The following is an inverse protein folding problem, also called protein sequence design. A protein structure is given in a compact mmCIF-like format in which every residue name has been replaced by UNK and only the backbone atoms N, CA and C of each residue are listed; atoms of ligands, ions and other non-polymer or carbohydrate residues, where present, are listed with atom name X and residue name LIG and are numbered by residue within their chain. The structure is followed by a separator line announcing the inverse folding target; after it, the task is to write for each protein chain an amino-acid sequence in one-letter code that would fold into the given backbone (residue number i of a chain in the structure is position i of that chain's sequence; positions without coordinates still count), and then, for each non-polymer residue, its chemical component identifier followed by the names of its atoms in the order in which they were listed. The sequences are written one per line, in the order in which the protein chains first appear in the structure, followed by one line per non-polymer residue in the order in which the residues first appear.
data_IF_397759783793
#
_entry.id   IF_397759783793
#
_cell.length_a   1.000
_cell.length_b   1.000
_cell.length_c   1.000
_cell.angle_alpha   90.00
_cell.angle_beta   90.00
_cell.angle_gamma   90.00
#
_symmetry.space_group_name_H-M   'P 1'
#
loop_
_entity.id
_entity.type
_entity.pdbx_description
1 polymer ?
#
# COMPACT_ATOMS: atom_id res chain seq x y z
N UNK A 1 10.31 19.49 5.00
CA UNK A 1 10.65 19.16 3.79
C UNK A 1 9.10 18.32 2.92
N UNK A 2 9.06 18.75 2.17
CA UNK A 2 7.43 18.02 0.92
C UNK A 2 7.99 16.94 0.65
N UNK A 3 8.03 15.68 1.56
CA UNK A 3 7.50 14.32 0.94
C UNK A 3 6.87 14.34 -0.39
N UNK A 4 6.96 13.87 -1.06
CA UNK A 4 6.32 13.46 -2.67
C UNK A 4 6.24 11.97 -3.02
N UNK A 5 5.05 11.42 -2.92
CA UNK A 5 4.90 9.84 -3.43
C UNK A 5 4.80 9.92 -4.83
N UNK A 6 5.66 8.79 -5.17
CA UNK A 6 6.16 8.80 -7.24
C UNK A 6 6.20 7.87 -6.99
N UNK A 7 5.76 7.31 -8.11
CA UNK A 7 5.80 5.78 -8.96
C UNK A 7 7.06 5.42 -9.16
N UNK A 8 7.18 4.16 -8.42
CA UNK A 8 8.41 3.61 -8.67
C UNK A 8 9.88 4.57 -7.89
N UNK A 9 9.39 4.92 -7.15
CA UNK A 9 10.13 5.91 -5.48
C UNK A 9 9.83 5.00 -4.28
N UNK A 10 10.83 4.95 -3.21
CA UNK A 10 10.28 4.16 -2.08
C UNK A 10 9.94 5.32 -1.19
N UNK A 11 8.67 4.86 -0.79
CA UNK A 11 8.56 5.63 0.56
C UNK A 11 7.97 5.27 1.78
N UNK A 12 7.88 6.13 3.21
CA UNK A 12 7.66 6.12 3.93
C UNK A 12 6.90 5.05 4.99
N UNK A 13 6.85 4.57 4.32
CA UNK A 13 5.71 2.46 4.70
C UNK A 13 6.27 1.52 4.91
N UNK A 14 5.88 0.40 5.42
CA UNK A 14 6.26 -0.69 5.50
C UNK A 14 5.75 -1.55 6.41
N UNK A 15 6.21 -2.95 6.61
CA UNK A 15 5.38 -3.75 7.20
C UNK A 15 5.90 -3.22 8.88
N UNK A 16 4.97 -3.65 10.04
CA UNK A 16 5.11 -3.64 11.38
C UNK A 16 5.97 -4.03 12.04
N UNK A 17 6.09 -3.84 12.84
CA UNK A 17 7.24 -5.02 13.26
C UNK A 17 6.45 -6.29 13.78
N UNK A 18 5.33 -6.16 13.86
CA UNK A 18 4.23 -7.43 14.51
C UNK A 18 4.02 -8.10 13.18
N UNK A 19 4.03 -7.50 11.09
CA UNK A 19 4.05 -8.34 10.99
C UNK A 19 4.46 -9.62 10.55
N UNK A 20 3.80 -10.75 10.62
CA UNK A 20 4.04 -12.28 10.58
C UNK A 20 4.90 -12.88 9.35
N UNK A 21 5.28 -11.41 8.38
CA UNK A 21 5.97 -12.01 7.17
C UNK A 21 6.87 -10.74 7.06
N UNK A 22 7.88 -11.27 6.21
CA UNK A 22 8.83 -10.17 6.05
C UNK A 22 8.67 -8.79 4.58
N UNK A 23 7.86 -9.50 3.43
CA UNK A 23 7.44 -8.89 2.73
C UNK A 23 6.34 -9.11 2.12
N UNK A 24 5.69 -8.25 1.35
CA UNK A 24 4.02 -8.29 1.32
C UNK A 24 4.32 -8.06 -0.36
N UNK A 25 2.99 -8.02 -1.21
CA UNK A 25 2.84 -8.01 -2.44
C UNK A 25 1.31 -7.50 -3.07
N UNK A 26 0.62 -6.39 -2.83
CA UNK A 26 -0.57 -6.26 -2.23
C UNK A 26 -1.16 -5.44 -3.52
N UNK A 27 -2.28 -5.47 -4.12
CA UNK A 27 -2.75 -4.01 -4.92
C UNK A 27 -3.48 -2.69 -4.26
N UNK A 28 -3.40 -1.73 -4.62
CA UNK A 28 -3.60 -0.35 -4.37
C UNK A 28 -4.12 0.41 -5.28
N UNK A 29 -5.73 0.33 -5.38
CA UNK A 29 -6.17 1.45 -6.17
C UNK A 29 -6.40 2.68 -5.97
N UNK A 30 -6.20 3.50 -6.40
CA UNK A 30 -5.95 4.82 -6.42
C UNK A 30 -7.36 5.47 -7.18
N UNK A 31 -8.39 6.09 -6.25
CA UNK A 31 -9.78 6.12 -6.88
C UNK A 31 -9.68 7.66 -7.77
N UNK A 32 -9.27 8.17 -6.92
CA UNK A 32 -8.95 9.87 -7.43
C UNK A 32 -7.79 9.72 -7.12
N UNK A 33 -6.52 10.27 -8.25
CA UNK A 33 -5.09 10.63 -8.32
C UNK A 33 -5.18 11.88 -8.53
N UNK A 34 -4.04 12.40 -8.26
CA UNK A 34 -3.41 14.06 -8.65
C UNK A 34 -2.18 13.90 -9.60
N UNK A 35 -1.18 14.84 -8.44
CA UNK A 35 0.24 15.47 -9.18
C UNK A 35 1.40 14.29 -8.60
N UNK A 36 1.13 13.53 -7.75
CA UNK A 36 2.10 12.45 -7.36
C UNK A 36 1.69 11.30 -7.68
N UNK A 37 0.22 11.04 -7.94
CA UNK A 37 0.24 9.72 -8.15
C UNK A 37 -1.35 9.69 -8.76
N UNK A 38 -1.32 9.42 -9.97
CA UNK A 38 -2.58 8.77 -11.00
C UNK A 38 -3.46 8.13 -10.21
N UNK A 39 -4.77 8.26 -11.13
CA UNK A 39 -5.80 7.32 -10.90
C UNK A 39 -5.35 6.00 -11.64
N UNK A 40 -6.03 5.11 -11.02
CA UNK A 40 -5.59 3.63 -11.39
C UNK A 40 -4.70 2.52 -10.01
N UNK A 41 -4.92 1.49 -11.07
CA UNK A 41 -4.02 0.19 -10.19
C UNK A 41 -3.07 0.10 -10.29
N UNK A 42 -1.89 0.05 -8.59
CA UNK A 42 -0.87 -0.06 -8.35
C UNK A 42 -0.76 -1.48 -7.81
N UNK A 43 0.68 -1.75 -8.45
CA UNK A 43 1.28 -3.10 -7.03
C UNK A 43 1.76 -2.47 -6.53
N UNK A 44 1.42 -2.67 -4.92
CA UNK A 44 2.57 -2.32 -3.85
C UNK A 44 3.41 -3.28 -3.41
N UNK A 45 4.83 -2.96 -2.90
CA UNK A 45 5.57 -4.04 -2.80
C UNK A 45 5.62 -3.05 -1.74
N UNK A 46 6.05 -4.08 -0.29
CA UNK A 46 6.35 -3.70 0.88
C UNK A 46 7.05 -4.71 1.55
N UNK A 47 7.97 -4.23 2.66
CA UNK A 47 8.99 -4.52 3.47
C UNK A 47 8.79 -4.11 4.56
N UNK A 48 9.53 -4.65 5.70
CA UNK A 48 9.83 -3.14 6.99
C UNK A 48 10.33 -2.00 7.17
N UNK A 49 11.43 -1.78 5.92
CA UNK A 49 11.01 0.08 5.82
C UNK A 49 10.91 0.75 4.40
N UNK A 50 10.67 -0.30 3.56
CA UNK A 50 10.70 0.15 2.28
C UNK A 50 9.44 -0.16 1.50
N UNK A 51 8.84 0.66 0.88
CA UNK A 51 7.12 0.60 0.12
C UNK A 51 7.43 1.25 -1.18
N UNK A 52 7.61 0.36 -2.02
CA UNK A 52 7.26 0.83 -3.89
C UNK A 52 5.84 0.67 -4.32
N UNK A 53 5.18 1.76 -5.12
CA UNK A 53 4.36 1.85 -6.12
C UNK A 53 4.44 1.56 -7.52
N UNK A 54 3.90 0.72 -8.31
CA UNK A 54 4.48 -0.09 -9.46
C UNK A 54 3.12 0.38 -10.45
N UNK A 55 2.54 1.01 -11.11
CA UNK A 55 1.51 1.12 -11.77
C UNK A 55 1.47 -0.26 -12.61
N UNK A 56 0.34 -0.49 -12.36
CA UNK A 56 0.12 -2.11 -13.31
C UNK A 56 -0.87 -2.23 -14.48
N UNK A 57 0.31 -1.90 -15.37
CA UNK A 57 -0.35 -1.96 -17.46
C UNK A 57 -0.98 -3.51 -17.74
N UNK A 58 -2.17 -3.30 -17.55
CA UNK A 58 -3.07 -4.87 -17.85
C UNK A 58 -3.51 -5.42 -16.93
N UNK A 59 -4.15 -6.34 -17.05
CA UNK A 59 -4.64 -7.08 -15.92
C UNK A 59 -3.30 -8.12 -15.19
N UNK A 60 -2.84 -7.36 -14.77
CA UNK A 60 -1.34 -8.64 -13.75
C UNK A 60 -1.80 -9.35 -12.91
N UNK A 61 -2.21 -10.27 -12.20
CA UNK A 61 -2.37 -11.29 -11.80
C UNK A 61 -1.79 -11.24 -10.55
N UNK A 62 -2.21 -10.98 -9.52
CA UNK A 62 -1.26 -11.54 -8.57
C UNK A 62 -1.30 -12.70 -8.26
N UNK A 63 -0.07 -13.66 -8.22
CA UNK A 63 -0.05 -15.00 -8.12
C UNK A 63 0.27 -15.56 -6.75
N UNK A 64 -1.19 -15.79 -6.24
CA UNK A 64 -0.85 -16.43 -4.80
C UNK A 64 -0.14 -17.63 -4.08
N UNK A 65 -0.34 -18.39 -5.29
CA UNK A 65 0.70 -19.94 -5.50
C UNK A 65 2.81 -19.26 -5.05
N UNK A 66 2.43 -17.97 -5.12
CA UNK A 66 3.88 -17.81 -4.40
C UNK A 66 4.40 -17.54 -2.87
N UNK A 67 2.79 -17.44 -2.43
CA UNK A 67 2.71 -16.75 -1.12
C UNK A 67 3.90 -18.12 0.01
N UNK A 68 4.72 -17.90 0.78
CA UNK A 68 5.67 -18.37 1.87
C UNK A 68 5.40 -17.86 3.04
N UNK A 69 6.19 -18.73 3.90
CA UNK A 69 6.25 -17.90 5.32
C UNK A 69 6.80 -16.82 5.03
N UNK A 70 7.52 -16.56 4.37
CA UNK A 70 8.13 -14.80 4.18
C UNK A 70 7.92 -14.27 3.50
N UNK A 71 6.71 -14.40 2.53
CA UNK A 71 6.41 -13.37 1.67
C UNK A 71 5.21 -13.63 1.35
N UNK A 72 4.10 -12.41 1.83
CA UNK A 72 2.60 -12.78 1.19
C UNK A 72 2.06 -12.28 0.23
N UNK A 73 1.48 -12.57 -0.68
CA UNK A 73 0.51 -12.15 -1.60
C UNK A 73 -0.84 -12.20 -1.91
N UNK A 74 -1.82 -11.13 -1.85
CA UNK A 74 -2.82 -10.68 -1.59
C UNK A 74 -3.67 -10.37 -2.74
N UNK A 75 -4.80 -10.84 -3.16
CA UNK A 75 -5.86 -10.16 -4.31
C UNK A 75 -6.35 -8.97 -3.54
N UNK A 76 -6.32 -8.69 -2.49
CA UNK A 76 -7.37 -7.78 -1.71
C UNK A 76 -7.45 -6.66 -1.80
N UNK A 77 -8.14 -5.74 -2.76
CA UNK A 77 -7.88 -4.73 -3.15
C UNK A 77 -8.11 -3.73 -2.14
N UNK A 78 -6.82 -2.49 -1.52
CA UNK A 78 -6.98 -1.31 -0.55
C UNK A 78 -7.43 -0.63 -1.83
N UNK A 79 -8.81 0.27 -1.79
CA UNK A 79 -9.18 1.72 -2.51
C UNK A 79 -9.09 2.48 -1.68
N UNK A 80 -8.22 3.77 -2.35
CA UNK A 80 -7.80 4.87 -1.47
C UNK A 80 -8.03 6.42 -2.58
N UNK A 81 -8.46 7.76 -2.20
CA UNK A 81 -7.74 8.69 -2.92
C UNK A 81 -6.15 8.75 -3.25
N UNK A 82 -5.92 9.74 -3.75
CA UNK A 82 -4.21 10.29 -3.21
C UNK A 82 -4.16 10.92 -1.98
N UNK A 83 -4.85 11.67 -1.87
CA UNK A 83 -5.50 12.15 -0.49
C UNK A 83 -5.58 11.45 0.65
N UNK A 84 -6.36 10.75 0.71
CA UNK A 84 -6.51 9.74 1.58
C UNK A 84 -5.03 9.09 2.06
N UNK A 85 -4.33 8.47 1.27
CA UNK A 85 -3.31 7.69 1.30
C UNK A 85 -1.79 8.91 2.12
N UNK A 86 -2.05 9.97 1.15
CA UNK A 86 -1.14 10.85 1.80
C UNK A 86 -1.09 11.14 3.54
N UNK A 87 -2.47 11.62 3.85
CA UNK A 87 -3.15 11.82 5.20
C UNK A 87 -2.71 10.31 5.94
N UNK A 88 -2.40 9.31 5.66
CA UNK A 88 -1.90 8.02 6.52
C UNK A 88 -0.79 8.17 6.53
N UNK A 89 -0.23 8.59 5.27
CA UNK A 89 1.45 8.47 5.29
C UNK A 89 1.97 9.77 6.48
N UNK A 90 1.28 10.80 6.68
CA UNK A 90 1.55 11.36 7.42
C UNK A 90 0.96 11.50 8.85
N UNK A 91 0.86 10.40 9.44
CA UNK A 91 -0.13 9.70 10.73
C UNK A 91 -1.30 10.40 10.97
N UNK A 92 -2.33 11.29 9.85
CA UNK A 92 -3.11 12.36 10.34
C UNK A 92 -4.29 11.78 10.48
N UNK A 93 -4.40 10.60 10.01
CA UNK A 93 -5.96 9.53 10.06
C UNK A 93 -4.99 7.76 9.60
N UNK A 94 -5.77 6.74 10.66
CA UNK A 94 -5.43 4.99 10.12
C UNK A 94 -6.26 5.23 8.83
N UNK A 95 -5.51 3.98 8.61
CA UNK A 95 -6.11 3.32 7.33
C UNK A 95 -7.91 2.92 7.83
N UNK A 96 -7.98 2.51 8.87
CA UNK A 96 -9.18 2.01 9.39
C UNK A 96 -9.72 3.00 9.58
N UNK A 97 -9.77 4.32 9.58
CA UNK A 97 -10.55 5.65 9.85
C UNK A 97 -11.02 6.13 7.93
N UNK A 98 -9.85 5.78 7.07
CA UNK A 98 -9.65 6.12 5.69
C UNK A 98 -10.35 5.59 5.20
N UNK A 99 -10.61 4.24 5.34
CA UNK A 99 -11.60 2.99 4.80
C UNK A 99 -12.75 2.84 5.17
N UNK A 100 -13.83 4.06 5.61
CA UNK A 100 -15.07 3.63 6.43
C UNK A 100 -15.88 2.33 5.76
N UNK A 101 -15.56 1.36 4.97
CA UNK A 101 -16.73 0.43 4.81
C UNK A 101 -15.98 -1.01 5.35
N UNK A 102 -16.81 -2.01 5.38
CA UNK A 102 -16.58 -3.23 6.00
C UNK A 102 -15.67 -4.24 5.12
N UNK A 103 -14.96 -3.59 4.21
CA UNK A 103 -13.84 -4.49 3.21
C UNK A 103 -12.80 -3.64 2.94
N UNK A 104 -12.07 -3.57 4.53
CA UNK A 104 -10.75 -3.73 4.50
C UNK A 104 -10.07 -4.77 4.58
N UNK A 105 -9.18 -5.01 3.24
CA UNK A 105 -7.92 -5.86 3.32
C UNK A 105 -7.38 -6.12 4.76
N UNK A 106 -7.57 -7.48 4.71
CA UNK A 106 -6.89 -8.42 6.33
C UNK A 106 -5.06 -7.81 6.24
N UNK A 107 -5.05 -7.70 5.43
CA UNK A 107 -2.96 -7.26 5.15
C UNK A 107 -3.10 -5.69 5.51
N UNK A 108 -3.82 -4.75 5.75
CA UNK A 108 -3.86 -3.41 6.30
C UNK A 108 -3.58 -3.56 7.37
N UNK A 109 -3.66 -4.55 8.22
CA UNK A 109 -3.38 -4.52 10.04
C UNK A 109 -2.07 -4.70 10.06
N UNK A 110 -1.25 -5.23 8.95
CA UNK A 110 0.21 -5.64 9.27
C UNK A 110 1.49 -4.10 8.62
N UNK A 111 0.65 -3.40 7.84
CA UNK A 111 1.44 -1.90 7.20
C UNK A 111 1.28 -0.81 8.59
N UNK A 112 1.81 -0.07 8.30
CA UNK A 112 2.20 1.31 8.95
C UNK A 112 3.15 2.20 8.36
N UNK A 113 2.39 3.32 8.11
CA UNK A 113 3.41 4.66 8.21
C UNK A 113 4.63 4.87 9.01
N UNK A 114 5.57 4.73 7.95
CA UNK A 114 7.08 4.66 8.86
C UNK A 114 7.13 6.57 9.32
N UNK A 115 7.37 7.16 10.50
CA UNK A 115 7.70 8.69 10.58
C UNK A 115 9.16 9.06 10.02
N UNK A 116 9.19 9.94 9.24
CA UNK A 116 10.37 10.83 8.42
C UNK A 116 11.13 11.07 9.39
#
# INVERSE_FOLDING_TARGET
MEWKLEEGKPFPAGLGEDSPVERMRVPLYIRQGGQAVKSGLYQWELSRRHSILTAMKGPALLDEEENTPEFLISSEVLSLTEQEFLEWLQGKKGLEELNSGEDMPYWCSYIEAVPL
#
